data_IF_133506819753
#
_entry.id   IF_133506819753
#
_cell.length_a   1.000
_cell.length_b   1.000
_cell.length_c   1.000
_cell.angle_alpha   90.00
_cell.angle_beta   90.00
_cell.angle_gamma   90.00
#
_symmetry.space_group_name_H-M   'P 1'
#
loop_
_entity.id
_entity.type
_entity.pdbx_description
1 polymer ?
#
# COMPACT_ATOMS: atom_id res chain seq x y z
N UNK A 1 -8.89 11.54 16.80
CA UNK A 1 -7.95 11.15 15.92
C UNK A 1 -8.11 12.01 14.51
N UNK A 2 -8.49 13.24 14.00
CA UNK A 2 -8.82 13.07 12.81
C UNK A 2 -8.33 12.67 11.67
N UNK A 3 -9.00 11.88 11.19
CA UNK A 3 -8.91 11.41 9.51
C UNK A 3 -9.23 12.80 8.72
N UNK A 4 -7.85 13.68 8.62
CA UNK A 4 -8.01 14.01 7.40
C UNK A 4 -7.52 13.50 6.24
N UNK A 5 -9.00 13.25 5.95
CA UNK A 5 -9.14 12.98 4.34
C UNK A 5 -9.25 14.71 3.44
N UNK A 6 -7.80 14.72 3.14
CA UNK A 6 -7.68 15.63 2.33
C UNK A 6 -8.74 14.90 0.93
N UNK A 7 -9.84 15.67 1.04
CA UNK A 7 -11.00 15.69 -0.11
C UNK A 7 -10.28 16.10 -1.32
N UNK A 8 -9.09 15.90 -1.89
CA UNK A 8 -8.90 16.60 -2.99
C UNK A 8 -8.19 15.47 -3.79
N UNK A 9 -8.98 14.47 -4.52
CA UNK A 9 -8.04 13.99 -5.74
C UNK A 9 -7.96 12.46 -5.26
N UNK A 10 -9.03 11.34 -4.47
CA UNK A 10 -8.75 10.23 -5.01
C UNK A 10 -9.20 9.16 -6.24
N UNK A 11 -8.61 9.08 -7.04
CA UNK A 11 -8.62 8.61 -8.13
C UNK A 11 -8.52 6.74 -7.96
N UNK A 12 -8.86 6.63 -6.74
CA UNK A 12 -8.88 4.88 -6.23
C UNK A 12 -9.73 4.16 -6.81
N UNK A 13 -9.97 2.96 -6.91
CA UNK A 13 -10.97 1.97 -7.80
C UNK A 13 -11.34 1.31 -6.24
N UNK A 14 -12.77 0.67 -6.23
CA UNK A 14 -13.09 0.19 -4.99
C UNK A 14 -12.16 -1.15 -4.52
N UNK A 15 -11.60 -1.43 -5.35
CA UNK A 15 -9.97 -2.26 -4.92
C UNK A 15 -9.16 -1.75 -4.08
N UNK A 16 -8.92 -0.50 -4.32
CA UNK A 16 -7.45 0.01 -3.95
C UNK A 16 -8.06 0.07 -2.60
N UNK A 17 -8.91 0.95 -2.43
CA UNK A 17 -9.76 1.51 -1.06
C UNK A 17 -10.20 0.26 -0.26
N UNK A 18 -10.37 -1.32 -0.28
CA UNK A 18 -10.43 -2.12 0.79
C UNK A 18 -9.29 -2.29 1.14
N UNK A 19 -8.14 -2.09 0.25
CA UNK A 19 -6.38 -2.75 0.80
C UNK A 19 -5.93 -1.43 1.75
N UNK A 20 -6.38 -0.35 1.03
CA UNK A 20 -5.78 0.97 1.91
C UNK A 20 -6.48 0.82 3.45
N UNK A 21 -7.91 0.71 3.36
CA UNK A 21 -8.37 0.49 4.48
C UNK A 21 -7.87 -0.78 5.36
N UNK A 22 -8.00 -1.72 5.02
CA UNK A 22 -7.09 -2.74 5.74
C UNK A 22 -5.57 -2.38 6.14
N UNK A 23 -5.16 -1.84 5.51
CA UNK A 23 -3.60 -1.34 5.62
C UNK A 23 -3.23 -0.72 6.60
N UNK A 24 -4.18 0.40 6.81
CA UNK A 24 -3.93 1.28 7.79
C UNK A 24 -5.15 1.11 9.06
N UNK A 25 -6.22 0.12 9.05
CA UNK A 25 -7.00 -0.28 10.29
C UNK A 25 -6.42 -1.67 10.80
N UNK A 26 -5.64 -2.09 10.21
CA UNK A 26 -5.30 -3.70 10.75
C UNK A 26 -3.30 -4.20 10.35
N UNK A 27 -2.65 -2.87 10.51
CA UNK A 27 -1.14 -2.72 9.87
C UNK A 27 -0.43 -4.11 9.84
N UNK A 28 -0.74 -4.46 11.32
CA UNK A 28 -0.13 -5.57 12.11
C UNK A 28 -0.04 -7.10 10.97
N UNK A 29 -1.84 -7.30 10.98
CA UNK A 29 -1.68 -8.59 10.19
C UNK A 29 -2.41 -8.10 8.44
N UNK A 30 -2.82 -6.80 8.41
CA UNK A 30 -2.76 -6.88 6.67
C UNK A 30 -1.33 -7.18 6.06
N UNK A 31 -0.10 -7.40 5.61
CA UNK A 31 0.75 -7.90 5.34
C UNK A 31 0.61 -9.43 4.77
N UNK A 32 0.31 -9.78 5.71
CA UNK A 32 -0.36 -11.73 5.36
C UNK A 32 -0.98 -12.13 5.21
N UNK A 33 -2.32 -11.16 5.42
CA UNK A 33 -2.92 -11.22 4.57
C UNK A 33 -2.75 -10.99 3.16
N UNK A 34 -2.23 -10.08 3.21
CA UNK A 34 -2.09 -9.80 1.25
C UNK A 34 -1.41 -10.34 0.67
N UNK A 35 -0.20 -10.94 1.47
CA UNK A 35 0.89 -12.13 0.60
C UNK A 35 -0.36 -12.93 0.07
N UNK A 36 -1.44 -14.12 1.51
CA UNK A 36 -1.62 -15.11 1.02
C UNK A 36 -2.61 -14.58 -0.11
N UNK A 37 -3.20 -13.17 -0.31
CA UNK A 37 -3.73 -13.41 -1.64
C UNK A 37 -3.64 -13.36 -2.93
N UNK A 38 -2.15 -13.05 -2.89
CA UNK A 38 -1.17 -13.00 -4.07
C UNK A 38 -0.70 -14.44 -4.36
N UNK A 39 -0.36 -15.23 -3.13
CA UNK A 39 -0.30 -16.40 -2.89
C UNK A 39 -1.27 -17.46 -3.93
N UNK A 40 -2.79 -17.05 -3.51
CA UNK A 40 -4.09 -17.65 -3.87
C UNK A 40 -4.44 -17.02 -5.20
N UNK A 41 -3.24 -16.60 -5.99
CA UNK A 41 -3.63 -16.06 -7.42
C UNK A 41 -4.18 -15.27 -7.69
N UNK A 42 -3.61 -13.75 -7.01
CA UNK A 42 -4.32 -12.36 -7.51
C UNK A 42 -3.26 -12.11 -8.78
N UNK A 43 -4.15 -11.19 -9.77
CA UNK A 43 -3.55 -10.70 -10.54
C UNK A 43 -2.39 -9.37 -10.87
N UNK A 44 -1.80 -9.08 -11.72
CA UNK A 44 -0.42 -8.62 -11.60
C UNK A 44 -1.05 -7.45 -10.99
N UNK A 45 -2.03 -6.48 -11.59
CA UNK A 45 -2.51 -5.80 -11.34
C UNK A 45 -3.20 -5.62 -9.82
N UNK A 46 -3.51 -6.69 -9.45
CA UNK A 46 -4.08 -6.54 -7.90
C UNK A 46 -2.57 -6.83 -7.08
N UNK A 47 -1.63 -7.78 -7.47
CA UNK A 47 -0.72 -7.75 -6.97
C UNK A 47 -0.09 -6.42 -6.50
N UNK A 48 0.36 -5.63 -7.44
CA UNK A 48 1.09 -4.60 -6.94
C UNK A 48 0.21 -3.47 -6.04
N UNK A 49 -1.41 -3.36 -6.13
CA UNK A 49 -2.06 -2.93 -5.35
C UNK A 49 -1.66 -3.27 -4.09
N UNK A 50 -1.44 -4.88 -3.47
CA UNK A 50 -0.90 -5.27 -2.65
C UNK A 50 -0.21 -5.09 -2.14
N UNK A 51 1.43 -4.91 -2.87
CA UNK A 51 2.66 -4.55 -2.77
C UNK A 51 2.39 -2.98 -1.99
N UNK A 52 1.44 -2.11 -2.62
CA UNK A 52 1.66 -0.79 -2.17
C UNK A 52 0.63 -1.35 -0.81
N UNK A 53 -0.55 -2.08 -0.51
CA UNK A 53 -1.27 -1.95 0.30
C UNK A 53 0.31 -2.70 1.66
N UNK A 54 0.85 -3.60 1.66
CA UNK A 54 1.63 -3.96 2.64
C UNK A 54 2.72 -2.75 2.88
N UNK A 55 3.18 -1.96 1.69
CA UNK A 55 4.15 -0.83 2.13
C UNK A 55 3.60 0.15 2.73
N UNK A 56 2.18 0.31 3.11
CA UNK A 56 1.21 1.31 3.68
C UNK A 56 1.48 0.85 4.75
N UNK A 57 1.09 -0.45 5.74
CA UNK A 57 1.28 -1.51 6.39
C UNK A 57 2.21 -1.18 7.50
N UNK A 58 3.48 -1.24 6.88
CA UNK A 58 5.04 -1.28 6.74
C UNK A 58 5.09 0.17 7.68
N UNK A 59 4.81 1.57 6.83
CA UNK A 59 5.00 2.94 6.91
C UNK A 59 4.40 3.05 8.11
N UNK A 60 3.01 2.57 8.74
CA UNK A 60 2.36 2.64 9.26
C UNK A 60 2.87 2.37 10.47
N UNK A 61 3.36 1.09 10.59
CA UNK A 61 4.39 0.60 11.78
C UNK A 61 5.52 1.25 12.13
N UNK A 62 6.16 1.92 11.36
CA UNK A 62 7.46 2.99 11.55
C UNK A 62 8.72 1.99 11.00
N UNK A 63 7.94 1.02 10.30
CA UNK A 63 9.34 0.36 9.51
C UNK A 63 9.53 0.86 8.03
N UNK A 64 10.55 1.48 8.10
CA UNK A 64 10.63 2.60 6.74
C UNK A 64 11.34 2.02 5.45
N UNK A 65 12.68 0.94 5.97
CA UNK A 65 13.29 0.01 5.25
C UNK A 65 12.08 -0.89 4.56
N UNK A 66 11.34 -1.31 5.11
CA UNK A 66 10.34 -2.65 4.50
C UNK A 66 9.23 -1.44 3.16
N UNK A 67 8.66 -0.68 4.22
CA UNK A 67 8.26 0.13 3.53
C UNK A 67 8.65 0.67 2.02
N UNK A 68 9.99 0.66 2.14
CA UNK A 68 10.40 1.36 0.52
C UNK A 68 10.71 0.38 -0.20
N UNK A 69 11.04 -1.39 -0.14
CA UNK A 69 11.00 -2.10 -0.76
C UNK A 69 9.17 -2.61 -1.23
N UNK A 70 8.43 -2.15 -0.38
CA UNK A 70 7.58 -2.71 -0.72
C UNK A 70 6.73 -2.19 -2.06
N UNK A 71 7.14 -0.36 -1.87
CA UNK A 71 6.60 0.15 -3.02
C UNK A 71 7.13 0.38 -3.98
N UNK A 72 8.29 0.03 -3.81
CA UNK A 72 9.55 -0.13 -5.12
C UNK A 72 9.07 -1.64 -5.87
N UNK A 73 8.47 -2.72 -5.09
CA UNK A 73 8.20 -3.67 -5.86
C UNK A 73 6.48 -3.48 -6.26
N UNK A 74 5.70 -2.62 -5.70
CA UNK A 74 4.32 -2.05 -6.31
C UNK A 74 4.92 -1.15 -7.67
N UNK A 75 5.51 -0.39 -7.63
CA UNK A 75 5.89 0.77 -8.92
C UNK A 75 6.73 -0.31 -10.23
N UNK A 76 7.11 -1.22 -9.56
CA UNK A 76 8.30 -2.44 -10.51
C UNK A 76 6.96 -3.21 -11.70
N UNK A 77 5.79 -3.25 -10.86
CA UNK A 77 4.45 -3.85 -11.07
C UNK A 77 3.60 -2.73 -12.01
N UNK A 78 4.23 -1.65 -12.03
CA UNK A 78 3.34 -0.52 -12.78
C UNK A 78 2.27 0.16 -11.80
N UNK A 79 2.22 -0.25 -10.81
CA UNK A 79 1.49 0.63 -9.49
C UNK A 79 1.92 2.28 -9.91
N UNK A 80 2.35 3.33 -10.73
CA UNK A 80 2.17 4.67 -10.55
C UNK A 80 1.96 5.02 -9.14
N UNK A 81 0.84 4.93 -8.26
CA UNK A 81 0.55 5.21 -6.89
C UNK A 81 1.73 5.07 -5.94
N UNK A 82 2.22 4.43 -6.33
CA UNK A 82 3.23 3.86 -5.03
C UNK A 82 4.66 4.98 -5.31
N UNK A 83 4.60 5.59 -6.40
CA UNK A 83 6.16 6.55 -6.91
C UNK A 83 5.46 7.78 -5.60
N UNK A 84 4.52 8.31 -5.13
CA UNK A 84 3.82 9.30 -4.39
C UNK A 84 4.36 9.22 -3.54
N UNK A 85 4.54 7.64 -3.09
CA UNK A 85 4.44 7.50 -1.29
C UNK A 85 6.10 6.98 -1.32
N UNK A 86 7.21 6.57 -2.18
CA UNK A 86 8.11 6.91 -2.58
C UNK A 86 9.06 8.22 -2.02
N UNK A 87 8.58 9.36 -3.11
CA UNK A 87 8.86 10.53 -2.68
C UNK A 87 8.67 10.71 -0.96
N UNK A 88 7.20 10.91 -0.62
CA UNK A 88 6.92 11.18 0.18
C UNK A 88 7.88 10.60 1.70
N UNK A 89 8.22 9.07 1.45
CA UNK A 89 9.42 8.41 2.52
C UNK A 89 10.74 9.02 2.57
N UNK A 90 10.91 9.50 0.68
CA UNK A 90 12.64 9.89 1.05
C UNK A 90 12.88 11.50 1.74
N UNK A 91 11.32 12.70 1.69
CA UNK A 91 11.25 13.59 2.40
C UNK A 91 11.20 13.77 3.83
N UNK A 92 10.74 12.33 4.16
CA UNK A 92 10.39 12.41 6.05
C UNK A 92 11.70 12.26 6.58
#
# INVERSE_FOLDING_TARGET
>A
MTLLLLAGCTNYSAFERKVIERAYSEPATAPEYFMHQIESGATVEEQAVYMYGIGLAHEKLGNKAEALGDYLSAEALGYNKAAEALERLKTK
#
